data_IF_970101562561
#
_entry.id   IF_970101562561
#
_cell.length_a   1.000
_cell.length_b   1.000
_cell.length_c   1.000
_cell.angle_alpha   90.00
_cell.angle_beta   90.00
_cell.angle_gamma   90.00
#
_symmetry.space_group_name_H-M   'P 1'
#
loop_
_entity.id
_entity.type
_entity.pdbx_description
1 polymer ?
#
# COMPACT_ATOMS: atom_id res chain seq x y z
N UNK A 1 -9.78 8.25 -20.40
CA UNK A 1 -10.22 9.42 -19.36
C UNK A 1 -9.25 10.09 -19.91
N UNK A 2 -9.27 11.68 -20.45
CA UNK A 2 -8.06 11.90 -21.10
C UNK A 2 -7.33 13.08 -20.85
N UNK A 3 -6.23 12.22 -20.21
CA UNK A 3 -5.04 12.84 -19.47
C UNK A 3 -4.78 14.22 -19.92
N UNK A 4 -4.92 14.88 -19.56
CA UNK A 4 -4.26 16.63 -20.21
C UNK A 4 -2.95 16.46 -20.29
N UNK A 5 -1.68 16.60 -20.65
CA UNK A 5 -0.28 16.91 -20.51
C UNK A 5 0.22 17.42 -20.05
N UNK A 6 -0.61 17.59 -18.79
CA UNK A 6 0.27 18.90 -17.42
C UNK A 6 -0.57 17.81 -16.26
N UNK A 7 -1.23 16.82 -16.00
CA UNK A 7 -1.73 15.91 -15.41
C UNK A 7 -0.89 14.62 -15.27
N UNK A 8 -0.23 13.89 -13.88
CA UNK A 8 0.23 13.13 -13.68
C UNK A 8 -0.69 12.36 -12.57
N UNK A 9 -1.40 11.34 -12.96
CA UNK A 9 -1.99 10.54 -12.00
C UNK A 9 -1.31 9.06 -11.06
N UNK A 10 -1.27 8.80 -10.34
CA UNK A 10 0.06 8.27 -9.33
C UNK A 10 -1.60 6.93 -8.55
N UNK A 11 -1.40 5.92 -8.44
CA UNK A 11 -2.41 4.88 -7.68
C UNK A 11 -1.51 4.56 -6.44
N UNK A 12 -1.85 5.60 -5.40
CA UNK A 12 -0.79 5.05 -4.39
C UNK A 12 -1.93 4.55 -2.52
N UNK A 13 -1.31 3.50 -2.04
CA UNK A 13 -1.66 3.22 -0.70
C UNK A 13 -1.02 3.43 0.60
N UNK A 14 -0.90 3.75 1.45
CA UNK A 14 -0.21 4.20 2.29
C UNK A 14 -0.97 3.65 3.63
N UNK A 15 -0.47 3.26 4.90
CA UNK A 15 -0.63 2.88 6.15
C UNK A 15 -0.45 4.11 6.80
N UNK A 16 -0.98 4.44 8.23
CA UNK A 16 -0.89 5.77 9.08
C UNK A 16 0.24 5.69 9.55
N UNK A 17 0.57 4.57 9.18
CA UNK A 17 2.40 4.94 10.23
C UNK A 17 3.42 4.79 8.56
N UNK A 18 3.47 4.96 7.77
CA UNK A 18 4.14 5.56 6.72
C UNK A 18 3.74 6.84 6.38
N UNK A 19 3.49 7.61 7.12
CA UNK A 19 3.18 9.22 6.41
C UNK A 19 4.78 9.79 5.96
N UNK A 20 6.07 9.52 6.60
CA UNK A 20 6.97 9.84 6.13
C UNK A 20 7.55 9.80 5.07
N UNK A 21 7.25 8.18 4.65
CA UNK A 21 7.85 7.94 3.41
C UNK A 21 7.10 8.09 2.08
N UNK A 22 5.62 9.09 2.38
CA UNK A 22 4.68 9.61 1.19
C UNK A 22 5.25 11.07 1.08
N UNK A 23 5.97 11.75 2.17
CA UNK A 23 6.16 12.91 2.51
C UNK A 23 7.59 12.76 1.53
N UNK A 24 8.20 12.00 2.19
CA UNK A 24 9.80 11.93 1.14
C UNK A 24 8.78 11.97 -0.67
N UNK A 25 8.00 10.89 -0.88
CA UNK A 25 7.51 10.63 -2.43
C UNK A 25 6.65 11.92 -2.79
N UNK A 26 6.06 12.70 -2.19
CA UNK A 26 5.96 13.97 -2.00
C UNK A 26 7.14 14.93 -2.80
N UNK A 27 8.05 15.33 -1.71
CA UNK A 27 8.79 16.20 -2.07
C UNK A 27 9.82 15.57 -3.65
N UNK A 28 9.93 13.87 -3.54
CA UNK A 28 10.74 14.00 -4.83
C UNK A 28 10.22 13.87 -5.94
N UNK A 29 8.70 14.28 -6.18
CA UNK A 29 7.77 14.75 -6.88
C UNK A 29 7.72 15.97 -7.46
N UNK A 30 8.05 16.62 -6.03
CA UNK A 30 7.70 18.13 -6.26
C UNK A 30 9.45 18.73 -7.00
N UNK A 31 10.08 18.13 -6.26
CA UNK A 31 11.35 17.73 -7.57
C UNK A 31 11.94 17.67 -8.94
N UNK A 32 10.65 16.88 -9.14
CA UNK A 32 10.77 16.54 -10.52
C UNK A 32 9.91 17.47 -11.21
N UNK A 33 9.02 18.52 -10.97
CA UNK A 33 8.44 19.55 -11.46
C UNK A 33 6.65 19.39 -11.10
N UNK A 34 6.66 18.34 -10.12
CA UNK A 34 4.97 17.57 -10.20
C UNK A 34 4.19 17.70 -9.09
N UNK A 35 3.60 18.57 -8.70
CA UNK A 35 3.02 19.18 -7.12
C UNK A 35 2.00 18.35 -7.15
N UNK A 36 1.18 17.90 -5.99
CA UNK A 36 0.49 17.16 -5.80
C UNK A 36 -1.16 18.52 -5.47
N UNK A 37 -1.98 18.27 -6.52
CA UNK A 37 -2.85 18.83 -6.44
C UNK A 37 -4.38 18.67 -5.79
N UNK A 38 -4.63 17.07 -6.11
CA UNK A 38 -5.82 16.55 -5.30
C UNK A 38 -5.84 14.76 -4.96
N UNK A 39 -6.36 14.59 -3.93
CA UNK A 39 -6.74 12.73 -3.89
C UNK A 39 -7.38 12.86 -4.03
N UNK A 40 -8.12 11.30 -4.59
CA UNK A 40 -8.93 10.75 -4.91
C UNK A 40 -9.48 9.35 -5.13
N UNK A 41 -9.96 8.49 -4.10
CA UNK A 41 -10.02 7.48 -3.61
C UNK A 41 -8.36 6.73 -3.95
N UNK A 42 -7.25 7.33 -3.26
CA UNK A 42 -5.86 6.47 -3.28
C UNK A 42 -5.76 7.30 -4.67
N UNK A 43 -5.82 7.91 -5.54
CA UNK A 43 -5.43 8.34 -6.77
C UNK A 43 -4.61 9.38 -6.45
N UNK A 44 -3.42 9.94 -6.60
CA UNK A 44 -2.50 10.87 -6.25
C UNK A 44 -2.95 11.65 -8.07
N UNK A 45 -3.22 12.87 -7.84
CA UNK A 45 -3.80 13.63 -8.96
C UNK A 45 -2.15 14.66 -8.81
N UNK A 46 -1.49 14.91 -9.43
CA UNK A 46 -0.48 15.82 -9.57
C UNK A 46 -0.52 16.37 -11.08
N UNK A 47 0.03 17.90 -10.71
CA UNK A 47 -0.29 19.14 -12.03
C UNK A 47 1.20 19.51 -12.02
N UNK A 48 1.63 19.29 -12.96
CA UNK A 48 3.09 19.95 -13.72
C UNK A 48 3.08 21.51 -13.00
N UNK A 49 4.29 21.90 -12.58
CA UNK A 49 4.67 22.94 -12.05
C UNK A 49 6.41 23.21 -12.06
N UNK A 50 6.54 23.99 -11.74
CA UNK A 50 8.47 24.25 -11.54
C UNK A 50 9.18 23.07 -10.66
N UNK A 51 9.99 22.63 -10.43
CA UNK A 51 11.08 21.74 -9.95
C UNK A 51 10.80 22.72 -9.01
N UNK A 52 11.07 22.35 -7.70
CA UNK A 52 10.42 23.07 -6.09
C UNK A 52 11.23 22.39 -5.21
N UNK A 53 11.73 22.58 -4.11
CA UNK A 53 12.26 21.80 -2.92
C UNK A 53 11.10 22.25 -2.03
N UNK A 54 9.93 21.51 -1.76
CA UNK A 54 8.90 21.87 -0.91
C UNK A 54 9.40 20.80 0.66
N UNK A 55 8.74 21.35 1.65
CA UNK A 55 9.10 19.82 2.47
C UNK A 55 7.22 19.79 2.95
N UNK A 56 6.84 18.67 3.03
CA UNK A 56 5.61 17.97 3.06
C UNK A 56 5.42 17.65 4.86
N UNK A 57 4.25 17.55 5.08
CA UNK A 57 3.95 16.88 6.48
C UNK A 57 2.55 16.50 6.33
N UNK A 58 2.82 14.94 6.71
CA UNK A 58 1.06 14.19 6.59
C UNK A 58 0.42 13.74 7.85
N UNK A 59 -0.06 14.33 8.26
CA UNK A 59 -0.59 14.15 9.22
C UNK A 59 -2.03 13.22 9.36
N UNK A 60 -2.02 12.29 10.71
CA UNK A 60 -3.21 11.30 10.78
C UNK A 60 -4.01 11.55 11.89
N UNK A 61 -4.08 12.82 12.33
CA UNK A 61 -5.07 13.61 13.19
C UNK A 61 -5.71 14.17 12.69
N UNK A 62 -7.32 13.29 12.16
CA UNK A 62 -8.13 13.55 11.38
C UNK A 62 -9.19 14.13 11.83
N UNK A 63 -9.53 13.79 13.52
CA UNK A 63 -10.39 13.60 14.97
C UNK A 63 -10.57 15.46 14.82
N UNK A 64 -9.49 16.07 15.05
CA UNK A 64 -9.74 17.67 15.25
C UNK A 64 -10.40 18.55 14.53
N UNK A 65 -11.21 19.01 14.67
CA UNK A 65 -12.10 20.21 14.10
C UNK A 65 -11.06 20.55 13.34
N UNK A 66 -11.73 20.25 12.05
CA UNK A 66 -10.30 20.09 10.78
C UNK A 66 -9.95 21.95 9.91
N UNK A 67 -10.86 23.02 10.45
CA UNK A 67 -10.87 24.08 10.53
C UNK A 67 -9.54 24.59 11.53
N UNK A 68 -10.11 24.84 12.46
CA UNK A 68 -9.28 25.29 13.68
C UNK A 68 -7.71 24.72 13.65
N UNK A 69 -7.46 24.01 13.28
CA UNK A 69 -6.20 22.95 13.32
C UNK A 69 -5.43 23.43 11.86
N UNK A 70 -6.30 23.31 11.29
CA UNK A 70 -5.55 23.95 9.84
C UNK A 70 -5.05 25.32 10.10
N UNK A 71 -6.44 26.35 10.24
CA UNK A 71 -5.90 27.70 10.55
C UNK A 71 -4.77 28.04 11.43
N UNK A 72 -4.25 26.76 12.60
CA UNK A 72 -3.13 26.74 13.86
C UNK A 72 -1.86 26.38 12.82
N UNK A 73 -2.16 25.51 11.72
CA UNK A 73 -1.02 25.12 11.35
C UNK A 73 -0.27 26.02 10.24
N UNK A 74 -1.54 26.80 9.94
CA UNK A 74 -1.49 27.66 8.63
C UNK A 74 -0.68 29.05 9.12
N UNK A 75 -0.72 29.64 10.59
CA UNK A 75 -0.04 30.25 10.95
C UNK A 75 1.14 30.25 11.84
N UNK A 76 1.28 28.96 11.93
CA UNK A 76 2.71 28.56 11.90
C UNK A 76 3.63 28.47 10.51
N UNK A 77 3.16 28.71 10.01
CA UNK A 77 4.07 28.88 8.50
C UNK A 77 3.91 27.62 7.57
N UNK A 78 3.29 26.45 7.65
CA UNK A 78 2.35 25.54 6.90
C UNK A 78 1.56 26.38 5.76
N UNK A 79 1.47 25.25 4.85
CA UNK A 79 0.55 25.78 3.64
C UNK A 79 -0.43 24.61 3.86
N UNK A 80 -1.88 24.62 3.46
CA UNK A 80 -2.76 23.37 4.02
C UNK A 80 -2.96 22.93 2.17
N UNK A 81 -2.54 21.68 1.87
CA UNK A 81 -3.17 21.13 0.55
C UNK A 81 -4.14 20.59 -0.12
N UNK A 82 -4.24 19.49 1.12
CA UNK A 82 -5.29 18.32 0.94
C UNK A 82 -5.62 17.93 2.23
N UNK A 83 -7.25 17.22 2.10
CA UNK A 83 -7.72 17.01 3.38
C UNK A 83 -8.75 15.63 3.02
N UNK A 84 -7.95 14.16 3.64
CA UNK A 84 -9.03 13.02 3.58
C UNK A 84 -9.71 13.20 4.85
N UNK A 85 -10.31 11.69 5.09
CA UNK A 85 -11.08 11.02 5.80
C UNK A 85 -10.10 10.41 7.24
N UNK A 86 -8.67 10.22 6.39
CA UNK A 86 -7.71 9.57 7.00
C UNK A 86 -6.21 10.60 7.07
N UNK A 87 -6.39 11.82 6.82
CA UNK A 87 -4.88 12.41 6.69
C UNK A 87 -5.21 13.97 6.53
N UNK A 88 -4.32 15.05 7.03
CA UNK A 88 -4.35 15.88 6.11
C UNK A 88 -2.93 15.99 5.34
N UNK A 89 -2.91 17.10 4.53
CA UNK A 89 -1.65 17.46 3.66
C UNK A 89 -1.25 18.64 3.61
N UNK A 90 -0.25 19.40 4.72
CA UNK A 90 0.84 20.09 5.08
C UNK A 90 2.11 20.06 3.57
N UNK A 91 2.34 21.41 3.10
CA UNK A 91 3.97 22.30 2.55
C UNK A 91 4.11 23.31 3.26
N UNK A 92 5.57 23.58 2.88
CA UNK A 92 6.36 24.44 3.36
C UNK A 92 7.45 24.64 2.30
N UNK A 93 7.77 26.07 1.86
CA UNK A 93 9.69 26.38 1.43
C UNK A 93 10.06 26.47 2.26
N UNK A 94 9.82 26.46 3.78
CA UNK A 94 10.51 26.99 4.46
C UNK A 94 11.14 25.45 5.19
N UNK A 95 12.41 24.82 5.06
CA UNK A 95 12.78 24.22 4.99
C UNK A 95 13.51 23.88 7.02
N UNK A 96 13.42 25.02 7.35
CA UNK A 96 13.78 25.17 9.16
C UNK A 96 12.54 25.19 9.76
N UNK A 97 11.53 25.42 9.04
CA UNK A 97 9.89 25.19 10.09
C UNK A 97 10.13 23.85 10.85
N UNK A 98 9.49 24.37 11.83
CA UNK A 98 9.03 23.39 13.11
C UNK A 98 8.09 22.09 12.19
N UNK A 99 8.57 20.75 12.48
CA UNK A 99 7.67 19.81 11.88
C UNK A 99 6.22 20.03 12.68
N UNK A 100 4.92 19.57 12.17
CA UNK A 100 3.70 19.22 13.03
C UNK A 100 4.14 18.31 13.84
N UNK A 101 4.06 18.61 15.25
CA UNK A 101 4.12 17.72 16.08
C UNK A 101 2.97 16.68 16.38
N UNK A 102 3.04 15.91 15.99
CA UNK A 102 2.53 14.54 16.10
C UNK A 102 3.03 13.51 17.46
N UNK A 103 1.89 13.33 18.42
CA UNK A 103 2.47 12.60 19.49
C UNK A 103 2.48 11.26 19.36
N UNK A 104 3.95 10.18 19.60
CA UNK A 104 4.05 9.20 19.25
C UNK A 104 3.50 8.04 19.99
N UNK A 105 3.05 8.40 21.36
CA UNK A 105 2.04 7.48 21.86
C UNK A 105 0.59 7.47 21.88
N UNK A 106 0.36 8.47 21.04
CA UNK A 106 -0.86 8.83 20.00
C UNK A 106 -0.78 7.52 19.05
N UNK A 107 -0.04 8.22 18.33
CA UNK A 107 0.34 7.36 17.09
C UNK A 107 0.52 5.71 17.08
N UNK A 108 0.92 5.51 18.33
CA UNK A 108 1.05 3.85 18.41
C UNK A 108 -0.61 3.64 18.99
N UNK A 109 -0.97 4.17 19.61
CA UNK A 109 -2.90 3.94 20.11
C UNK A 109 -3.05 3.84 18.68
N UNK A 110 -3.53 4.86 18.03
CA UNK A 110 -4.10 4.33 16.09
C UNK A 110 -3.59 3.65 15.85
N UNK A 111 -2.46 3.33 15.40
CA UNK A 111 -1.33 2.77 14.40
C UNK A 111 -1.98 1.30 14.99
N UNK A 112 -1.79 0.83 16.58
CA UNK A 112 -2.06 -0.36 16.89
C UNK A 112 -3.29 -1.10 16.72
N UNK A 113 -4.47 0.22 17.04
CA UNK A 113 -6.00 -0.19 16.39
C UNK A 113 -5.95 -1.11 14.98
N UNK A 114 -5.73 -0.21 13.99
CA UNK A 114 -5.73 -0.60 12.68
C UNK A 114 -4.71 -1.13 12.52
N UNK A 115 -3.94 -1.79 12.87
CA UNK A 115 -2.63 -2.90 12.61
C UNK A 115 -3.43 -4.08 13.18
N UNK A 116 -4.27 -4.17 14.01
CA UNK A 116 -4.75 -5.65 14.54
C UNK A 116 -5.85 -5.70 13.71
N UNK A 117 -6.93 -4.72 13.47
CA UNK A 117 -7.96 -5.25 12.34
C UNK A 117 -7.10 -5.94 10.95
N UNK A 118 -6.33 -4.60 10.32
CA UNK A 118 -5.60 -5.33 9.37
C UNK A 118 -5.01 -6.79 9.53
N UNK A 119 -4.80 -7.17 10.24
CA UNK A 119 -3.74 -8.46 11.11
C UNK A 119 -4.83 -9.32 10.84
N UNK A 120 -6.10 -9.04 11.94
CA UNK A 120 -7.03 -10.38 11.95
C UNK A 120 -8.17 -10.55 10.61
N UNK A 121 -8.09 -9.25 9.42
CA UNK A 121 -8.70 -9.19 7.75
C UNK A 121 -7.37 -10.68 6.93
N UNK A 122 -5.98 -10.01 7.09
CA UNK A 122 -5.45 -11.00 6.82
C UNK A 122 -5.12 -12.38 7.01
N UNK A 123 -5.02 -12.68 8.34
CA UNK A 123 -4.87 -14.02 8.97
C UNK A 123 -6.31 -15.21 8.69
N UNK A 124 -7.44 -13.87 8.80
CA UNK A 124 -8.65 -14.59 7.78
C UNK A 124 -8.55 -14.74 6.41
N UNK A 125 -8.29 -14.16 5.46
CA UNK A 125 -8.08 -14.19 4.12
C UNK A 125 -7.11 -15.64 4.53
N UNK A 126 -5.81 -15.49 4.53
CA UNK A 126 -4.79 -16.45 4.54
C UNK A 126 -5.52 -17.91 4.65
N UNK A 127 -5.81 -18.14 5.78
CA UNK A 127 -6.94 -19.32 6.57
C UNK A 127 -7.52 -19.34 5.28
N UNK A 128 -8.93 -18.67 5.15
CA UNK A 128 -10.04 -18.99 4.28
C UNK A 128 -9.06 -19.67 2.76
N UNK A 129 -7.89 -19.13 2.04
CA UNK A 129 -7.13 -19.60 1.20
C UNK A 129 -6.44 -20.77 0.96
N UNK A 130 -6.15 -21.29 2.31
CA UNK A 130 -5.63 -22.01 3.19
C UNK A 130 -6.63 -23.61 3.04
N UNK A 131 -7.15 -23.41 4.00
CA UNK A 131 -8.53 -23.80 3.70
C UNK A 131 -9.60 -24.17 2.66
N UNK A 132 -9.26 -23.51 1.33
CA UNK A 132 -9.93 -23.84 0.13
C UNK A 132 -8.87 -24.49 -0.69
N UNK A 133 -7.57 -24.25 -0.31
CA UNK A 133 -6.71 -25.12 -0.98
C UNK A 133 -6.73 -26.73 -0.50
N UNK A 134 -6.98 -27.04 0.81
CA UNK A 134 -6.99 -28.02 1.54
C UNK A 134 -8.03 -29.02 0.66
N UNK A 135 -9.08 -28.52 0.76
CA UNK A 135 -10.53 -28.78 0.66
C UNK A 135 -10.37 -29.50 -0.74
N UNK A 136 -9.35 -28.32 -1.74
CA UNK A 136 -9.81 -28.87 -3.12
C UNK A 136 -8.37 -30.13 -3.42
N UNK A 137 -7.71 -29.82 -3.27
CA UNK A 137 -6.29 -30.62 -3.55
C UNK A 137 -6.48 -31.74 -2.46
N UNK A 138 -6.69 -32.26 -1.14
CA UNK A 138 -6.38 -33.21 -0.08
C UNK A 138 -7.28 -33.93 0.24
N UNK A 139 -8.45 -33.55 0.20
CA UNK A 139 -9.63 -34.08 0.90
C UNK A 139 -10.24 -35.21 -0.65
N UNK A 140 -10.21 -34.72 -1.66
CA UNK A 140 -10.44 -35.53 -2.81
C UNK A 140 -9.33 -36.87 -3.75
N UNK A 141 -8.10 -36.31 -2.71
CA UNK A 141 -7.04 -36.91 -3.19
C UNK A 141 -6.54 -36.31 -4.28
N UNK A 142 -5.35 -35.97 -4.62
CA UNK A 142 -4.51 -34.90 -5.70
C UNK A 142 -4.63 -35.80 -7.00
N UNK A 143 -4.64 -36.56 -7.25
CA UNK A 143 -5.11 -37.42 -8.29
C UNK A 143 -6.41 -37.26 -9.20
N UNK A 144 -7.27 -37.55 -8.22
CA UNK A 144 -8.98 -36.99 -8.79
C UNK A 144 -9.42 -35.76 -8.85
N UNK A 145 -8.81 -34.65 -8.36
CA UNK A 145 -8.72 -33.65 -8.31
C UNK A 145 -8.20 -32.75 -9.50
N UNK A 146 -6.85 -33.48 -10.09
CA UNK A 146 -6.13 -33.44 -11.77
C UNK A 146 -7.17 -33.72 -12.59
N UNK A 147 -7.68 -35.00 -12.02
CA UNK A 147 -9.11 -35.14 -13.21
C UNK A 147 -9.89 -34.07 -13.33
N UNK A 148 -10.32 -33.66 -12.32
CA UNK A 148 -11.72 -33.14 -12.58
C UNK A 148 -11.11 -31.83 -13.13
N UNK A 149 -10.42 -30.85 -11.85
CA UNK A 149 -9.67 -29.71 -12.70
C UNK A 149 -9.23 -29.83 -14.06
N UNK A 150 -8.87 -30.44 -14.63
CA UNK A 150 -7.56 -30.55 -15.45
C UNK A 150 -6.89 -29.91 -14.92
N UNK A 151 -6.69 -28.26 -16.45
CA UNK A 151 -5.64 -27.38 -16.47
C UNK A 151 -5.97 -26.13 -15.24
N UNK A 152 -7.29 -26.12 -15.06
CA UNK A 152 -7.37 -24.96 -13.98
C UNK A 152 -6.48 -25.22 -12.42
N UNK A 153 -6.12 -26.22 -12.01
CA UNK A 153 -4.92 -26.54 -11.44
C UNK A 153 -4.36 -25.64 -10.48
N UNK A 154 -3.85 -25.73 -11.90
CA UNK A 154 -2.25 -24.54 -11.61
C UNK A 154 -2.96 -23.44 -11.40
N UNK A 155 -3.37 -22.96 -12.20
CA UNK A 155 -4.30 -21.21 -11.70
C UNK A 155 -4.88 -20.83 -9.99
N UNK A 156 -5.93 -22.07 -10.47
CA UNK A 156 -6.18 -22.01 -8.77
C UNK A 156 -5.02 -22.20 -7.63
N UNK A 157 -4.09 -22.88 -7.64
CA UNK A 157 -3.23 -23.23 -7.02
C UNK A 157 -2.33 -21.83 -6.62
N UNK A 158 -1.51 -20.99 -7.80
CA UNK A 158 -1.30 -19.37 -8.12
C UNK A 158 -1.84 -18.72 -7.36
N UNK A 159 -3.04 -18.91 -7.19
CA UNK A 159 -3.94 -17.83 -6.59
C UNK A 159 -4.14 -18.10 -5.17
N UNK A 160 -4.58 -19.19 -4.71
CA UNK A 160 -4.13 -19.57 -3.20
C UNK A 160 -3.08 -18.93 -2.76
N UNK A 161 -1.92 -19.37 -3.32
CA UNK A 161 -0.41 -18.70 -3.04
C UNK A 161 -0.30 -17.67 -2.66
N UNK A 162 -0.59 -16.34 -3.86
CA UNK A 162 -0.42 -15.30 -4.15
C UNK A 162 -1.17 -14.96 -2.68
N UNK A 163 -2.95 -15.19 -2.75
CA UNK A 163 -3.55 -14.76 -1.63
C UNK A 163 -3.44 -14.88 0.09
N UNK A 164 -2.65 -16.02 -0.29
CA UNK A 164 -1.66 -16.33 1.00
C UNK A 164 -0.29 -15.55 1.20
N UNK A 165 0.59 -15.73 0.85
CA UNK A 165 1.84 -15.41 0.38
C UNK A 165 2.21 -13.55 1.00
N UNK A 166 1.06 -13.04 0.14
CA UNK A 166 1.31 -11.66 0.13
C UNK A 166 0.53 -11.15 1.46
N UNK A 167 -0.89 -11.28 2.27
CA UNK A 167 -1.31 -10.85 3.19
C UNK A 167 0.29 -11.68 4.50
N UNK A 168 0.65 -12.65 4.69
CA UNK A 168 1.62 -12.96 5.47
C UNK A 168 2.77 -11.93 5.23
N UNK A 169 3.47 -11.88 4.06
CA UNK A 169 4.97 -10.65 4.42
C UNK A 169 4.21 -9.90 4.64
N UNK A 170 3.25 -9.22 4.43
CA UNK A 170 2.30 -7.77 5.19
C UNK A 170 2.30 -7.77 6.55
N UNK A 171 1.88 -9.21 7.28
CA UNK A 171 1.76 -9.23 8.66
C UNK A 171 3.06 -9.05 9.14
N UNK A 172 4.06 -9.78 8.59
CA UNK A 172 5.29 -9.87 9.30
C UNK A 172 5.64 -8.36 9.32
N UNK A 173 6.20 -8.09 8.19
CA UNK A 173 6.19 -6.26 7.90
C UNK A 173 5.95 -5.49 8.86
N UNK A 174 4.68 -5.40 8.86
CA UNK A 174 4.28 -4.72 9.83
C UNK A 174 4.04 -5.12 11.37
N UNK A 175 4.19 -6.31 11.74
CA UNK A 175 4.68 -6.99 13.06
C UNK A 175 6.00 -6.19 13.53
N UNK A 176 7.21 -6.85 12.69
CA UNK A 176 8.17 -6.62 12.83
C UNK A 176 8.43 -4.64 13.00
N UNK A 177 8.21 -3.76 12.16
CA UNK A 177 7.91 -2.42 12.48
C UNK A 177 7.28 -2.28 14.03
N UNK A 178 6.12 -2.28 14.10
CA UNK A 178 5.65 -2.05 15.55
C UNK A 178 5.70 -2.72 16.13
N UNK A 179 6.58 -4.00 16.77
CA UNK A 179 7.38 -4.20 17.90
C UNK A 179 8.27 -3.45 18.22
N UNK A 180 9.39 -3.16 16.63
CA UNK A 180 10.31 -2.33 17.31
C UNK A 180 9.98 -0.88 17.59
N UNK A 181 9.33 0.08 16.87
CA UNK A 181 8.85 1.64 17.03
C UNK A 181 7.76 1.14 18.39
N UNK A 182 7.47 0.19 18.86
CA UNK A 182 7.00 0.59 20.13
C UNK A 182 8.24 0.44 21.73
N UNK A 183 9.04 -0.64 21.21
CA UNK A 183 10.41 -0.40 22.14
C UNK A 183 11.01 0.67 21.86
N UNK A 184 11.19 1.59 20.97
CA UNK A 184 11.99 2.89 20.73
C UNK A 184 10.67 4.12 21.26
N UNK A 185 9.87 3.84 21.39
CA UNK A 185 9.02 5.13 22.41
C UNK A 185 8.86 4.84 23.77
N UNK A 186 8.54 3.22 23.82
CA UNK A 186 9.50 3.43 25.50
C UNK A 186 10.60 3.09 26.23
N UNK A 187 11.80 4.02 25.66
CA UNK A 187 12.63 4.12 25.94
C UNK A 187 13.15 5.46 25.51
N UNK A 188 12.16 6.17 25.02
CA UNK A 188 12.38 7.68 24.53
C UNK A 188 13.39 7.68 23.96
N UNK A 189 13.49 7.05 22.84
CA UNK A 189 14.36 7.05 21.67
C UNK A 189 13.38 7.50 20.33
N UNK A 190 14.06 8.09 19.41
CA UNK A 190 13.45 8.31 18.06
C UNK A 190 13.05 7.46 17.31
N UNK A 191 11.85 7.43 17.31
CA UNK A 191 11.42 6.09 16.80
C UNK A 191 10.94 6.10 15.38
N UNK A 192 11.89 5.49 14.10
CA UNK A 192 11.92 5.30 12.84
C UNK A 192 10.58 5.09 12.07
N UNK A 193 10.09 5.96 11.14
CA UNK A 193 9.28 5.25 10.09
C UNK A 193 9.78 4.75 9.08
N UNK A 194 9.00 3.92 8.24
CA UNK A 194 8.77 3.09 7.53
C UNK A 194 9.54 4.37 6.31
N UNK A 195 10.98 3.81 6.16
CA UNK A 195 11.31 4.30 4.19
C UNK A 195 10.77 4.22 3.08
N UNK A 196 10.10 5.28 2.29
CA UNK A 196 10.24 5.66 1.13
C UNK A 196 10.70 4.12 0.43
N UNK A 197 11.82 3.34 0.41
CA UNK A 197 12.41 1.93 -0.18
C UNK A 197 11.28 1.38 0.01
N UNK A 198 10.93 1.23 1.52
CA UNK A 198 10.06 -0.35 2.36
C UNK A 198 8.48 0.03 1.53
N UNK A 199 8.25 1.30 1.80
CA UNK A 199 6.82 1.79 0.81
C UNK A 199 6.63 1.15 -0.60
N UNK A 200 7.76 1.76 -1.37
CA UNK A 200 7.89 1.37 -2.61
C UNK A 200 7.94 -0.40 -2.55
N UNK A 201 8.19 -0.95 -2.05
CA UNK A 201 8.74 -2.80 -1.88
C UNK A 201 7.13 -3.08 -1.60
N UNK A 202 6.38 -2.87 -0.80
CA UNK A 202 5.09 -3.17 -0.22
C UNK A 202 4.46 -2.87 -1.30
N UNK A 203 3.85 -1.43 -1.87
CA UNK A 203 3.27 -1.49 -3.46
C UNK A 203 3.25 -2.42 -4.22
N UNK A 204 4.85 -3.02 -4.59
CA UNK A 204 4.83 -4.01 -5.36
C UNK A 204 3.76 -5.06 -4.98
N UNK A 205 4.10 -5.84 -4.17
CA UNK A 205 2.90 -7.15 -3.57
C UNK A 205 1.94 -6.58 -3.45
N UNK A 206 1.43 -5.38 -2.93
CA UNK A 206 -0.05 -4.87 -3.19
C UNK A 206 -0.75 -5.08 -4.37
N UNK A 207 0.43 -4.37 -5.73
CA UNK A 207 0.12 -4.24 -6.88
C UNK A 207 -0.17 -5.74 -7.70
N UNK A 208 0.61 -6.62 -7.09
CA UNK A 208 0.62 -8.10 -7.08
C UNK A 208 -0.72 -8.76 -7.03
N UNK A 209 -1.43 -8.59 -5.93
CA UNK A 209 -2.55 -8.90 -5.18
C UNK A 209 -3.70 -8.23 -6.00
N UNK A 210 -3.49 -7.07 -5.88
CA UNK A 210 -4.49 -6.43 -7.27
C UNK A 210 -4.76 -6.83 -8.18
N UNK A 211 -3.39 -6.85 -9.16
CA UNK A 211 -3.39 -7.95 -10.84
C UNK A 211 -4.13 -9.22 -10.87
N UNK A 212 -3.53 -10.05 -9.38
CA UNK A 212 -4.40 -11.05 -9.45
C UNK A 212 -5.72 -11.26 -9.21
N UNK A 213 -6.25 -10.48 -8.49
CA UNK A 213 -7.67 -10.45 -7.91
C UNK A 213 -8.43 -9.90 -9.91
N UNK A 214 -8.08 -8.65 -10.36
CA UNK A 214 -8.54 -8.41 -11.31
C UNK A 214 -8.37 -9.05 -12.43
N UNK A 215 -7.62 -10.68 -12.60
CA UNK A 215 -7.34 -11.00 -13.61
C UNK A 215 -8.52 -12.15 -13.33
N UNK A 216 -8.42 -12.78 -11.48
CA UNK A 216 -9.91 -13.87 -11.39
C UNK A 216 -11.06 -13.02 -11.47
N UNK A 217 -11.07 -11.55 -11.42
CA UNK A 217 -12.68 -10.93 -11.73
C UNK A 217 -12.86 -11.03 -13.42
N UNK A 218 -11.55 -11.21 -14.13
CA UNK A 218 -12.48 -11.31 -15.54
C UNK A 218 -12.14 -13.12 -15.95
N UNK A 219 -11.88 -13.36 -14.89
CA UNK A 219 -11.61 -15.12 -15.73
C UNK A 219 -13.21 -15.67 -14.81
N UNK A 220 -13.99 -15.22 -13.85
CA UNK A 220 -15.07 -15.07 -13.66
C UNK A 220 -16.38 -14.98 -14.57
N UNK A 221 -15.89 -13.85 -15.49
CA UNK A 221 -17.45 -13.31 -16.08
C UNK A 221 -16.88 -13.47 -17.60
N UNK A 222 -15.59 -14.73 -18.00
CA UNK A 222 -15.32 -15.13 -19.29
C UNK A 222 -16.26 -16.14 -19.44
N UNK A 223 -16.95 -16.32 -20.79
CA UNK A 223 -17.19 -17.63 -20.96
C UNK A 223 -16.09 -18.62 -21.41
N UNK A 224 -15.72 -19.20 -20.69
CA UNK A 224 -14.78 -20.20 -20.68
C UNK A 224 -14.69 -21.86 -21.34
N UNK A 225 -14.08 -21.77 -22.78
CA UNK A 225 -13.63 -22.59 -23.33
C UNK A 225 -12.22 -22.96 -22.58
N UNK A 226 -11.38 -24.30 -22.90
CA UNK A 226 -10.55 -25.05 -22.60
C UNK A 226 -8.61 -23.88 -22.43
N UNK A 227 -9.03 -23.52 -23.70
CA UNK A 227 -7.55 -22.71 -23.93
C UNK A 227 -7.35 -21.55 -23.35
N UNK A 228 -8.46 -20.85 -22.50
CA UNK A 228 -8.15 -19.60 -21.76
C UNK A 228 -7.60 -19.67 -20.62
N UNK A 229 -7.65 -20.74 -19.89
CA UNK A 229 -6.89 -20.91 -18.27
C UNK A 229 -5.47 -20.75 -18.37
N UNK A 230 -4.75 -21.26 -19.34
CA UNK A 230 -3.41 -21.30 -19.29
C UNK A 230 -3.04 -19.57 -20.05
N UNK A 231 -3.56 -18.49 -20.73
CA UNK A 231 -3.68 -17.51 -20.91
C UNK A 231 -3.57 -16.91 -19.27
N UNK A 232 -4.52 -16.98 -18.46
CA UNK A 232 -4.90 -16.49 -17.09
C UNK A 232 -3.42 -16.94 -16.35
N UNK A 233 -3.05 -18.08 -16.35
CA UNK A 233 -2.26 -18.90 -15.55
C UNK A 233 -0.71 -18.09 -16.15
N UNK A 234 -0.71 -18.02 -17.07
CA UNK A 234 0.59 -17.11 -17.92
C UNK A 234 0.60 -15.56 -17.04
N UNK A 235 -0.59 -14.69 -17.47
CA UNK A 235 -0.77 -13.66 -16.87
C UNK A 235 0.07 -13.18 -15.29
N UNK A 236 -0.45 -14.46 -14.60
CA UNK A 236 -0.83 -14.14 -12.99
C UNK A 236 1.12 -14.78 -12.86
N UNK A 237 1.85 -15.57 -13.31
CA UNK A 237 2.95 -16.04 -13.69
C UNK A 237 3.96 -14.95 -13.98
N UNK A 238 3.47 -14.01 -15.29
CA UNK A 238 4.56 -12.82 -15.46
C UNK A 238 4.10 -11.72 -14.40
N UNK A 239 3.04 -11.86 -13.64
CA UNK A 239 2.85 -10.39 -12.65
C UNK A 239 3.69 -10.92 -11.80
N UNK A 240 3.59 -12.39 -11.22
CA UNK A 240 5.02 -12.70 -9.92
C UNK A 240 6.04 -12.26 -10.53
N UNK A 241 6.65 -12.96 -12.13
CA UNK A 241 8.12 -12.23 -12.20
C UNK A 241 8.41 -11.09 -12.27
N UNK A 242 7.49 -9.84 -12.30
CA UNK A 242 7.52 -8.85 -12.90
C UNK A 242 7.96 -7.98 -11.26
N UNK A 243 7.19 -8.39 -10.38
CA UNK A 243 7.18 -7.89 -8.61
C UNK A 243 8.48 -8.70 -8.38
N UNK A 244 8.82 -9.50 -8.40
CA UNK A 244 10.04 -10.22 -7.83
C UNK A 244 11.09 -9.20 -8.12
N UNK A 245 10.96 -9.46 -9.45
CA UNK A 245 12.19 -8.41 -10.38
C UNK A 245 12.34 -6.83 -9.77
N UNK A 246 11.27 -6.66 -9.58
CA UNK A 246 11.04 -5.10 -9.00
C UNK A 246 11.25 -4.94 -7.85
N UNK A 247 11.24 -5.89 -7.10
CA UNK A 247 11.07 -5.84 -5.36
C UNK A 247 12.88 -6.09 -5.09
N UNK A 248 13.39 -7.25 -5.94
CA UNK A 248 14.91 -7.33 -5.88
C UNK A 248 15.74 -6.12 -6.44
N UNK A 249 15.26 -5.55 -7.05
CA UNK A 249 16.19 -3.92 -7.51
C UNK A 249 16.27 -3.00 -6.43
N UNK A 250 14.80 -2.77 -6.10
CA UNK A 250 14.97 -1.77 -5.31
C UNK A 250 15.13 -2.24 -3.54
N UNK A 251 15.71 -3.34 -3.29
CA UNK A 251 16.23 -4.03 -2.38
C UNK A 251 17.55 -4.35 -2.59
N UNK A 252 18.19 -3.84 -3.65
CA UNK A 252 19.45 -3.48 -3.84
C UNK A 252 20.23 -2.16 -3.65
N UNK A 253 19.27 -1.52 -4.20
CA UNK A 253 19.49 -0.45 -4.77
C UNK A 253 19.65 0.64 -3.38
#
# INVERSE_FOLDING_TARGET
MRTGRDTLVKFITFKENECEAIEQYLEEKALEGWILNDISCSFFIFKKSQPKDYKFSVDIFTDLKTGEYIDFCEASGWQHLCSTNHYLIFFTEDKNITPIQTDEEIVLTKVGRAMAINTFIYIWISFSMVNNAYNTFFVPNLEYSKEIYGNDYVFMILICAVFTICPIIEIIRSGLWYFKFKKLVSLNENANYPSLKALKVKSIFLNLYIGTLIIVMIALVGDLGYLNTYVYTGFVLLLIVISVSKAFRIIKD
#
